data_IF_134170262743
#
_entry.id   IF_134170262743
#
_cell.length_a   1.000
_cell.length_b   1.000
_cell.length_c   1.000
_cell.angle_alpha   90.00
_cell.angle_beta   90.00
_cell.angle_gamma   90.00
#
_symmetry.space_group_name_H-M   'P 1'
#
loop_
_entity.id
_entity.type
_entity.pdbx_description
1 polymer ?
#
# COMPACT_ATOMS: atom_id res chain seq x y z
N UNK A 1 -16.89 -7.65 -25.85
CA UNK A 1 -16.80 -7.84 -24.42
C UNK A 1 -16.29 -6.79 -23.60
N UNK A 2 -17.31 -5.96 -22.73
CA UNK A 2 -17.21 -4.73 -21.82
C UNK A 2 -16.42 -4.96 -20.70
N UNK A 3 -15.31 -4.21 -20.36
CA UNK A 3 -14.85 -4.11 -19.07
C UNK A 3 -15.35 -3.73 -17.77
N UNK A 4 -15.48 -4.68 -16.74
CA UNK A 4 -16.46 -3.62 -15.58
C UNK A 4 -15.53 -4.21 -14.17
N UNK A 5 -14.62 -3.62 -13.69
CA UNK A 5 -13.96 -3.60 -12.86
C UNK A 5 -14.71 -2.91 -11.48
N UNK A 6 -14.49 -3.60 -10.19
CA UNK A 6 -14.80 -3.47 -8.97
C UNK A 6 -13.52 -2.84 -8.37
N UNK A 7 -13.48 -1.94 -7.53
CA UNK A 7 -12.41 -1.45 -6.38
C UNK A 7 -12.80 -1.71 -5.20
N UNK A 8 -12.75 -3.27 -4.24
CA UNK A 8 -13.38 -3.08 -2.85
C UNK A 8 -12.33 -2.55 -1.86
N UNK A 9 -12.69 -1.73 -0.80
CA UNK A 9 -11.74 -1.10 -0.27
C UNK A 9 -12.27 -0.95 1.91
N UNK A 10 -11.59 -2.04 2.61
CA UNK A 10 -12.59 -2.13 4.03
C UNK A 10 -12.07 -0.65 4.51
N UNK A 11 -13.40 -0.36 5.22
CA UNK A 11 -13.48 1.32 5.85
C UNK A 11 -12.73 1.07 7.26
N UNK A 12 -11.68 2.34 7.10
CA UNK A 12 -10.65 2.30 8.69
C UNK A 12 -10.38 1.10 8.99
N UNK A 13 -9.38 -0.70 7.92
CA UNK A 13 -10.08 -1.60 8.23
C UNK A 13 -9.24 -1.68 9.97
N UNK A 14 -7.90 -1.63 10.03
CA UNK A 14 -7.53 -1.81 11.44
C UNK A 14 -8.74 -1.41 12.87
N UNK A 15 -8.65 -0.29 12.44
CA UNK A 15 -9.87 0.94 13.28
C UNK A 15 -10.90 -0.21 13.63
N UNK A 16 -11.64 -0.70 12.47
CA UNK A 16 -13.08 -1.30 12.15
C UNK A 16 -12.47 -2.57 13.39
N UNK A 17 -11.65 -3.30 13.21
CA UNK A 17 -11.85 -4.50 13.57
C UNK A 17 -11.31 -4.86 15.18
N UNK A 18 -10.49 -3.41 15.22
CA UNK A 18 -10.34 -2.92 17.08
C UNK A 18 -11.74 -2.47 17.49
N UNK A 19 -12.58 -2.12 16.71
CA UNK A 19 -13.76 -1.13 17.56
C UNK A 19 -14.82 -2.61 17.34
N UNK A 20 -14.60 -3.69 16.42
CA UNK A 20 -15.41 -4.59 16.45
C UNK A 20 -15.40 -5.70 17.84
N UNK A 21 -13.93 -5.99 17.83
CA UNK A 21 -13.32 -6.66 18.59
C UNK A 21 -13.48 -6.25 20.45
N UNK A 22 -13.38 -4.97 20.99
CA UNK A 22 -13.66 -4.72 22.04
C UNK A 22 -14.57 -3.44 21.79
N UNK A 23 -15.95 -3.39 22.38
CA UNK A 23 -17.29 -2.73 22.44
C UNK A 23 -17.11 -1.40 22.99
N UNK A 24 -15.75 -1.25 23.69
CA UNK A 24 -15.52 -0.30 24.46
C UNK A 24 -14.92 0.82 23.40
N UNK A 25 -14.00 0.17 22.48
CA UNK A 25 -13.98 1.07 21.64
C UNK A 25 -15.01 1.95 20.35
N UNK A 26 -16.16 1.03 20.24
CA UNK A 26 -17.48 1.74 19.49
C UNK A 26 -17.26 3.12 19.46
N UNK A 27 -17.56 3.63 18.49
CA UNK A 27 -17.73 5.17 18.46
C UNK A 27 -16.52 6.21 19.16
N UNK A 28 -16.03 5.00 19.52
CA UNK A 28 -14.37 6.27 19.97
C UNK A 28 -13.09 6.60 19.06
N UNK A 29 -12.73 7.28 19.38
CA UNK A 29 -11.32 7.84 18.12
C UNK A 29 -10.49 6.91 18.80
N UNK A 30 -10.46 5.92 17.83
CA UNK A 30 -9.13 4.74 18.00
C UNK A 30 -8.47 5.08 16.80
N UNK A 31 -7.37 4.67 17.20
CA UNK A 31 -5.60 5.14 16.59
C UNK A 31 -5.10 4.02 16.47
N UNK A 32 -4.94 3.16 15.71
CA UNK A 32 -4.08 2.36 15.55
C UNK A 32 -2.43 2.24 14.85
N UNK A 33 -1.90 2.29 15.90
CA UNK A 33 0.09 2.78 15.87
C UNK A 33 0.56 2.58 17.31
N UNK A 34 1.70 3.42 17.10
CA UNK A 34 2.56 3.87 18.19
C UNK A 34 1.94 4.67 19.65
N UNK A 35 2.11 4.42 20.41
CA UNK A 35 1.75 5.54 21.19
C UNK A 35 2.42 6.86 21.02
N UNK A 36 1.89 8.12 21.69
CA UNK A 36 2.17 9.28 21.07
C UNK A 36 3.36 9.43 21.88
N UNK A 37 3.84 9.16 23.26
CA UNK A 37 5.28 9.50 23.26
C UNK A 37 6.19 8.45 22.93
N UNK A 38 5.91 7.86 22.12
CA UNK A 38 7.05 6.84 21.53
C UNK A 38 6.97 7.21 20.11
N UNK A 39 8.16 7.07 18.96
CA UNK A 39 8.73 7.04 17.30
C UNK A 39 7.69 5.98 17.06
N UNK A 40 6.47 6.33 16.05
CA UNK A 40 6.18 5.51 15.58
C UNK A 40 5.01 6.83 14.57
N UNK A 41 4.26 5.83 13.84
CA UNK A 41 3.02 6.67 12.81
C UNK A 41 2.12 6.03 13.25
N UNK A 42 0.41 6.62 12.68
CA UNK A 42 -0.58 5.96 12.68
C UNK A 42 -0.39 4.79 11.45
N UNK A 43 -1.13 3.61 11.97
CA UNK A 43 -1.38 2.52 11.00
C UNK A 43 -2.69 2.95 9.83
N UNK A 44 -4.46 2.98 10.94
CA UNK A 44 -5.07 3.13 10.67
C UNK A 44 -5.64 4.61 12.00
N UNK A 45 -7.08 5.12 11.47
CA UNK A 45 -7.31 5.94 12.49
C UNK A 45 -8.95 5.64 12.16
N UNK A 46 -9.65 5.09 13.22
CA UNK A 46 -11.60 5.45 13.09
C UNK A 46 -12.10 6.83 12.32
N UNK A 47 -13.16 6.43 12.08
CA UNK A 47 -13.41 7.68 11.49
C UNK A 47 -13.83 8.84 12.05
N UNK A 48 -14.18 8.48 13.75
CA UNK A 48 -13.88 9.46 14.59
C UNK A 48 -12.96 10.30 15.16
N UNK A 49 -11.90 9.59 14.79
CA UNK A 49 -10.55 10.36 14.74
C UNK A 49 -10.02 11.02 13.75
N UNK A 50 -10.30 10.57 12.83
CA UNK A 50 -10.20 11.14 11.33
C UNK A 50 -10.97 12.51 11.11
N UNK A 51 -11.98 12.75 12.13
CA UNK A 51 -12.97 14.52 12.17
C UNK A 51 -11.68 15.12 13.07
N UNK A 52 -10.73 14.71 13.39
CA UNK A 52 -9.57 15.70 14.23
C UNK A 52 -8.57 15.96 13.08
N UNK A 53 -8.61 15.51 11.62
CA UNK A 53 -8.18 15.20 10.65
C UNK A 53 -6.75 14.28 10.66
N UNK A 54 -6.90 13.49 12.16
CA UNK A 54 -5.96 11.96 12.31
C UNK A 54 -6.10 11.42 11.17
N UNK A 55 -4.83 10.53 10.42
CA UNK A 55 -4.57 10.23 9.02
C UNK A 55 -3.69 8.79 9.20
N UNK A 56 -3.74 8.06 8.02
CA UNK A 56 -2.57 6.71 8.22
C UNK A 56 -1.19 7.72 8.26
N UNK A 57 0.04 7.09 8.52
CA UNK A 57 1.48 7.45 8.00
C UNK A 57 1.20 9.26 9.02
N UNK A 58 0.75 9.66 9.47
CA UNK A 58 0.68 10.92 10.29
C UNK A 58 1.69 10.33 11.92
N UNK A 59 2.79 10.78 12.23
CA UNK A 59 3.45 10.68 13.43
C UNK A 59 2.28 10.46 14.35
N UNK A 60 2.90 9.68 15.25
CA UNK A 60 1.76 9.24 16.43
C UNK A 60 1.62 10.46 17.48
N UNK A 61 3.12 11.28 17.30
CA UNK A 61 2.97 12.59 18.19
C UNK A 61 2.24 13.42 17.73
N UNK A 62 2.12 13.67 16.67
CA UNK A 62 1.23 14.79 15.91
C UNK A 62 -0.20 14.31 16.12
N UNK A 63 -0.69 13.07 15.56
CA UNK A 63 -1.89 12.06 16.49
C UNK A 63 -2.62 12.57 17.33
N UNK A 64 -1.50 12.57 18.38
CA UNK A 64 -2.11 12.77 19.97
C UNK A 64 -2.35 13.97 20.05
N UNK A 65 -1.85 15.30 19.71
CA UNK A 65 -2.12 16.65 19.55
C UNK A 65 -3.20 17.03 19.11
N UNK A 66 -3.88 16.78 18.13
CA UNK A 66 -5.08 16.62 16.62
C UNK A 66 -5.77 16.31 17.52
N UNK A 67 -6.00 15.26 18.17
CA UNK A 67 -6.78 14.37 18.86
C UNK A 67 -6.44 13.52 20.62
N UNK A 68 -6.12 14.96 22.12
CA UNK A 68 -6.09 14.39 22.68
C UNK A 68 -6.57 13.26 23.54
N UNK A 69 -7.93 13.12 22.89
CA UNK A 69 -8.98 12.20 23.82
C UNK A 69 -8.91 10.42 22.93
N UNK A 70 -7.85 11.05 21.34
CA UNK A 70 -7.55 9.80 20.76
C UNK A 70 -7.32 8.10 21.63
N UNK A 71 -7.86 6.85 21.73
CA UNK A 71 -7.46 5.96 22.22
C UNK A 71 -6.34 5.07 20.77
N UNK A 72 -4.97 5.16 21.63
CA UNK A 72 -4.13 4.57 20.66
C UNK A 72 -4.29 3.12 21.28
N UNK A 73 -4.18 2.33 20.14
CA UNK A 73 -4.03 0.40 20.11
C UNK A 73 -2.60 0.38 19.55
N UNK A 74 -2.13 -0.58 19.76
CA UNK A 74 -0.85 -1.38 19.34
C UNK A 74 -1.39 -2.24 17.71
N UNK A 75 -0.85 -2.41 17.09
CA UNK A 75 -1.15 -2.90 15.59
C UNK A 75 -1.56 -4.25 15.94
N UNK A 76 -2.68 -5.66 15.96
CA UNK A 76 -2.58 -6.57 15.83
C UNK A 76 -2.36 -7.22 14.42
N UNK A 77 -1.21 -7.36 13.89
CA UNK A 77 -0.87 -7.30 11.90
C UNK A 77 -1.17 -9.25 12.47
N UNK A 78 -1.68 -10.04 12.98
CA UNK A 78 -1.79 -11.16 12.55
C UNK A 78 -3.28 -11.31 12.62
N UNK A 79 -4.35 -10.42 13.37
CA UNK A 79 -5.47 -10.43 13.85
C UNK A 79 -5.89 -10.19 12.20
N UNK A 80 -5.35 -8.92 11.72
CA UNK A 80 -5.79 -8.28 10.54
C UNK A 80 -5.39 -9.19 9.20
N UNK A 81 -4.52 -9.54 8.88
CA UNK A 81 -3.96 -10.67 8.32
C UNK A 81 -4.84 -11.71 7.71
N UNK A 82 -5.19 -12.83 9.28
CA UNK A 82 -6.65 -13.66 9.11
C UNK A 82 -7.56 -13.02 8.78
N UNK A 83 -7.93 -11.97 8.88
CA UNK A 83 -9.30 -11.38 8.90
C UNK A 83 -9.61 -10.70 7.11
N UNK A 84 -8.24 -10.28 6.94
CA UNK A 84 -7.76 -10.12 5.18
C UNK A 84 -8.17 -11.35 4.57
N UNK A 85 -7.48 -12.52 5.12
CA UNK A 85 -7.97 -14.18 4.44
C UNK A 85 -9.34 -14.23 4.13
N UNK A 86 -10.24 -13.91 5.40
CA UNK A 86 -11.37 -14.44 5.53
C UNK A 86 -12.65 -13.53 4.69
N UNK A 87 -12.04 -12.09 4.80
CA UNK A 87 -12.44 -11.01 3.34
C UNK A 87 -12.31 -11.51 1.89
N UNK A 88 -10.82 -12.17 1.81
CA UNK A 88 -10.73 -12.26 0.32
C UNK A 88 -11.03 -13.93 -0.16
N UNK A 89 -11.17 -14.64 1.08
CA UNK A 89 -12.19 -16.10 0.72
C UNK A 89 -13.78 -15.51 0.44
N UNK A 90 -14.59 -14.41 0.90
CA UNK A 90 -15.71 -14.20 0.40
C UNK A 90 -15.73 -13.38 -1.03
N UNK A 91 -14.88 -13.07 -1.35
CA UNK A 91 -14.17 -12.50 -2.65
C UNK A 91 -14.30 -12.93 -3.79
N UNK A 92 -13.62 -14.45 -3.39
CA UNK A 92 -13.34 -15.40 -4.30
C UNK A 92 -14.71 -15.82 -4.96
N UNK A 93 -15.81 -16.11 -3.54
CA UNK A 93 -16.99 -16.71 -4.37
C UNK A 93 -17.45 -16.18 -5.50
N UNK A 94 -17.12 -14.79 -5.49
CA UNK A 94 -17.78 -14.15 -7.01
C UNK A 94 -17.54 -14.63 -7.84
N UNK A 95 -16.26 -15.34 -8.28
CA UNK A 95 -15.91 -16.05 -9.70
C UNK A 95 -15.32 -14.88 -10.43
N UNK A 96 -15.03 -13.67 -9.66
CA UNK A 96 -14.05 -12.56 -10.66
C UNK A 96 -12.79 -12.74 -10.17
N UNK A 97 -12.24 -12.15 -11.50
CA UNK A 97 -10.61 -12.33 -11.42
C UNK A 97 -10.39 -11.84 -10.33
N UNK A 98 -9.08 -11.77 -9.48
CA UNK A 98 -8.81 -10.85 -8.16
C UNK A 98 -7.43 -10.74 -8.39
N UNK A 99 -7.13 -9.47 -8.07
CA UNK A 99 -5.55 -8.43 -7.99
C UNK A 99 -5.94 -8.17 -6.16
N UNK A 100 -5.05 -8.82 -5.40
CA UNK A 100 -5.05 -8.37 -3.57
C UNK A 100 -4.15 -7.20 -3.67
N UNK A 101 -4.24 -5.79 -3.53
CA UNK A 101 -3.25 -5.02 -3.65
C UNK A 101 -2.56 -4.50 -2.24
N UNK A 102 -3.97 -4.78 -1.33
CA UNK A 102 -3.09 -4.85 0.03
C UNK A 102 -3.90 -5.98 1.17
N UNK A 103 -3.69 -5.65 2.53
CA UNK A 103 -4.92 -6.56 3.31
C UNK A 103 -6.16 -6.10 3.30
N UNK A 104 -6.72 -4.99 2.67
CA UNK A 104 -7.82 -4.17 3.00
C UNK A 104 -8.29 -3.95 1.68
N UNK A 105 -7.70 -3.84 0.30
CA UNK A 105 -7.91 -3.55 -1.18
C UNK A 105 -7.63 -4.39 -1.74
N UNK A 106 -8.78 -4.59 -2.86
CA UNK A 106 -8.83 -5.48 -3.84
C UNK A 106 -9.38 -4.80 -4.94
N UNK A 107 -8.64 -5.05 -6.41
CA UNK A 107 -9.49 -5.24 -7.51
C UNK A 107 -10.26 -6.53 -7.86
N UNK A 108 -11.33 -6.48 -8.53
CA UNK A 108 -12.24 -7.44 -8.85
C UNK A 108 -12.26 -7.34 -10.41
N UNK A 109 -12.23 -8.07 -11.44
CA UNK A 109 -12.75 -8.00 -12.75
C UNK A 109 -13.89 -9.01 -12.84
N UNK A 110 -14.95 -8.24 -13.10
CA UNK A 110 -16.35 -8.95 -13.37
C UNK A 110 -16.97 -8.81 -14.71
N UNK A 111 -15.87 -8.81 -16.31
CA UNK A 111 -16.80 -8.33 -17.05
C UNK A 111 -16.77 -10.10 -17.51
N UNK A 112 -16.59 -11.38 -17.63
CA UNK A 112 -17.33 -11.74 -17.91
C UNK A 112 -18.58 -12.54 -17.11
N UNK A 113 -19.20 -11.78 -15.99
CA UNK A 113 -20.25 -12.29 -15.01
C UNK A 113 -21.03 -10.54 -15.91
N UNK A 114 -20.55 -9.32 -16.21
CA UNK A 114 -21.78 -8.58 -15.56
C UNK A 114 -21.64 -8.17 -17.55
N UNK A 115 -22.29 -8.73 -18.32
CA UNK A 115 -22.14 -8.19 -19.85
C UNK A 115 -23.69 -7.92 -20.33
N UNK A 116 -24.05 -6.76 -20.49
CA UNK A 116 -25.27 -6.26 -20.72
C UNK A 116 -24.98 -5.45 -22.45
N UNK A 117 -26.11 -4.74 -23.35
CA UNK A 117 -26.09 -4.37 -24.61
C UNK A 117 -24.84 -3.46 -24.88
N UNK A 118 -24.35 -2.73 -23.63
CA UNK A 118 -23.22 -1.66 -23.83
C UNK A 118 -21.99 -1.45 -22.82
N UNK A 119 -21.52 -0.84 -22.37
CA UNK A 119 -20.32 -0.33 -21.76
C UNK A 119 -21.65 -0.31 -20.04
N UNK A 120 -22.07 1.01 -20.42
CA UNK A 120 -22.90 1.41 -18.78
C UNK A 120 -23.57 0.66 -18.54
N UNK A 121 -24.13 0.32 -19.68
CA UNK A 121 -25.12 -0.85 -19.01
C UNK A 121 -24.80 -2.36 -18.19
N UNK A 122 -23.12 -2.44 -18.55
CA UNK A 122 -23.02 -3.43 -17.94
C UNK A 122 -22.07 -2.81 -16.59
N UNK A 123 -22.05 -1.76 -16.45
CA UNK A 123 -20.92 -1.19 -15.31
C UNK A 123 -22.62 -1.31 -14.11
N UNK A 124 -24.03 -1.38 -14.82
CA UNK A 124 -24.54 -0.49 -13.58
C UNK A 124 -24.98 -2.69 -13.30
N UNK A 125 -25.14 -3.28 -14.38
CA UNK A 125 -25.16 -4.44 -14.17
C UNK A 125 -24.38 -5.11 -12.89
N UNK A 126 -23.38 -4.51 -12.93
CA UNK A 126 -22.53 -5.14 -11.34
C UNK A 126 -23.10 -4.71 -10.18
N UNK A 127 -23.88 -3.19 -10.17
CA UNK A 127 -23.71 -2.87 -8.89
C UNK A 127 -24.68 -3.63 -7.94
N UNK A 128 -25.97 -4.94 -8.31
CA UNK A 128 -26.38 -6.11 -7.19
C UNK A 128 -24.94 -6.98 -6.68
N UNK A 129 -24.40 -7.40 -7.71
CA UNK A 129 -23.38 -8.30 -6.89
C UNK A 129 -22.51 -7.54 -6.12
N UNK A 130 -21.99 -6.35 -6.18
CA UNK A 130 -21.16 -5.60 -5.23
C UNK A 130 -22.23 -4.51 -3.84
N UNK A 131 -23.34 -5.07 -3.95
CA UNK A 131 -24.83 -5.07 -3.25
C UNK A 131 -24.17 -6.26 -2.02
N UNK A 132 -24.44 -7.35 -3.20
CA UNK A 132 -24.40 -8.60 -2.03
C UNK A 132 -22.88 -8.70 -1.23
N UNK A 133 -21.80 -8.03 -2.04
CA UNK A 133 -20.61 -8.69 -1.21
C UNK A 133 -20.60 -7.76 -0.09
N UNK A 134 -20.73 -6.71 -0.39
CA UNK A 134 -21.25 -5.87 0.82
C UNK A 134 -21.40 -6.42 2.16
N UNK A 135 -22.88 -6.84 2.03
CA UNK A 135 -24.26 -7.21 2.69
C UNK A 135 -22.74 -8.82 3.65
N UNK A 136 -22.90 -9.38 2.50
CA UNK A 136 -21.98 -10.95 3.18
C UNK A 136 -20.81 -10.46 3.85
N UNK A 137 -19.63 -9.42 3.79
CA UNK A 137 -18.49 -9.33 4.34
C UNK A 137 -19.04 -8.45 5.72
N UNK A 138 -20.37 -7.74 5.85
CA UNK A 138 -21.00 -6.88 7.22
C UNK A 138 -21.42 -7.96 7.76
N UNK A 139 -22.42 -9.27 7.23
CA UNK A 139 -23.09 -10.27 7.95
C UNK A 139 -22.15 -11.69 8.71
N UNK A 140 -21.13 -11.57 7.81
CA UNK A 140 -19.92 -12.63 8.57
C UNK A 140 -19.08 -12.23 9.30
N UNK A 141 -18.69 -11.30 9.00
CA UNK A 141 -17.60 -10.36 9.42
C UNK A 141 -17.38 -9.29 10.54
N UNK A 142 -18.89 -8.51 10.36
CA UNK A 142 -19.31 -7.12 10.78
C UNK A 142 -18.37 -5.96 10.84
N UNK A 143 -17.87 -6.17 9.46
CA UNK A 143 -16.77 -5.24 9.01
C UNK A 143 -17.68 -4.00 7.60
N UNK A 144 -17.50 -3.16 7.68
CA UNK A 144 -18.20 -2.50 6.05
C UNK A 144 -17.13 -2.37 5.05
N UNK A 145 -17.28 -2.35 3.77
CA UNK A 145 -16.35 -2.24 2.72
C UNK A 145 -17.27 -0.90 1.96
N UNK A 146 -15.94 0.01 1.02
CA UNK A 146 -16.95 0.72 0.10
C UNK A 146 -16.21 0.08 -1.41
N UNK A 147 -17.13 -0.14 -2.22
CA UNK A 147 -16.99 -0.78 -3.74
C UNK A 147 -17.13 0.40 -4.37
N UNK A 148 -16.10 0.89 -5.73
CA UNK A 148 -16.62 1.10 -6.90
C UNK A 148 -16.69 0.70 -7.95
N UNK A 149 -17.19 0.88 -8.65
CA UNK A 149 -17.65 0.32 -10.46
C UNK A 149 -17.31 1.33 -11.37
N UNK A 150 -16.65 0.73 -12.05
CA UNK A 150 -16.15 1.20 -13.46
C UNK A 150 -15.56 0.75 -14.52
N UNK A 151 -15.17 1.59 -16.10
CA UNK A 151 -14.25 0.51 -16.81
C UNK A 151 -12.68 0.41 -16.72
N UNK A 152 -12.30 0.71 -15.75
CA UNK A 152 -11.00 0.77 -15.29
C UNK A 152 -10.86 0.53 -14.29
N UNK A 153 -9.42 0.11 -13.91
CA UNK A 153 -8.43 0.50 -12.17
C UNK A 153 -8.49 1.89 -11.57
N UNK A 154 -8.21 2.83 -12.55
CA UNK A 154 -8.10 4.18 -12.22
C UNK A 154 -9.60 4.54 -11.51
N UNK A 155 -10.48 4.63 -12.51
CA UNK A 155 -11.67 5.16 -12.44
C UNK A 155 -12.40 3.78 -11.00
N UNK A 156 -12.24 2.98 -11.04
CA UNK A 156 -13.04 2.01 -10.24
C UNK A 156 -11.94 2.47 -8.44
N UNK A 157 -10.83 2.56 -8.68
CA UNK A 157 -10.72 3.40 -7.11
C UNK A 157 -11.02 4.59 -7.09
N UNK A 158 -11.51 5.54 -7.72
CA UNK A 158 -11.74 7.22 -7.86
C UNK A 158 -13.32 7.06 -7.09
N UNK A 159 -13.68 5.86 -7.57
CA UNK A 159 -15.14 5.48 -7.49
C UNK A 159 -15.40 5.14 -5.58
N UNK A 160 -14.35 4.08 -4.87
CA UNK A 160 -14.66 3.33 -3.68
C UNK A 160 -14.05 4.74 -2.88
N UNK A 161 -13.48 5.69 -2.89
CA UNK A 161 -12.96 6.72 -2.34
C UNK A 161 -13.76 7.62 -1.88
N UNK A 162 -15.20 7.51 -2.99
CA UNK A 162 -16.14 9.12 -3.63
C UNK A 162 -16.84 9.40 -1.95
N UNK A 163 -17.92 8.35 -1.55
CA UNK A 163 -18.62 8.25 -1.01
C UNK A 163 -18.29 7.33 0.58
N UNK A 164 -17.61 6.87 1.22
CA UNK A 164 -16.58 6.36 1.88
C UNK A 164 -17.12 7.53 3.47
N UNK A 165 -17.51 6.23 4.62
CA UNK A 165 -17.49 4.85 4.63
C UNK A 165 -19.47 4.31 4.04
N UNK A 166 -18.84 3.12 4.07
CA UNK A 166 -19.96 1.85 3.61
C UNK A 166 -20.52 2.04 2.26
N UNK A 167 -19.79 3.56 1.49
CA UNK A 167 -20.62 3.53 -0.07
C UNK A 167 -20.42 2.39 -1.22
N UNK A 168 -20.98 3.18 -1.97
CA UNK A 168 -21.42 2.09 -3.52
C UNK A 168 -21.43 3.15 -4.75
N UNK A 169 -20.22 3.26 -4.74
CA UNK A 169 -19.85 4.09 -6.44
C UNK A 169 -20.18 3.72 -7.90
N UNK A 170 -20.69 3.54 -8.76
CA UNK A 170 -20.73 3.51 -10.11
C UNK A 170 -19.98 5.14 -10.73
N UNK A 171 -19.38 4.78 -11.62
CA UNK A 171 -18.64 5.86 -12.28
C UNK A 171 -18.53 4.88 -14.10
N UNK A 172 -19.47 6.20 -14.84
CA UNK A 172 -20.09 5.35 -16.21
C UNK A 172 -19.21 6.09 -17.22
N UNK A 173 -18.90 5.28 -18.36
CA UNK A 173 -17.87 6.09 -19.97
C UNK A 173 -18.49 6.83 -20.44
N UNK A 174 -20.12 7.93 -19.94
CA UNK A 174 -20.30 8.43 -20.27
C UNK A 174 -20.40 9.23 -19.47
N UNK A 175 -20.34 9.76 -18.13
CA UNK A 175 -20.13 10.60 -17.03
C UNK A 175 -18.25 10.75 -16.27
N UNK A 176 -17.92 10.06 -16.88
CA UNK A 176 -16.33 9.72 -16.16
C UNK A 176 -15.57 11.26 -16.41
N UNK A 177 -15.72 12.00 -17.36
CA UNK A 177 -15.04 12.67 -17.70
C UNK A 177 -15.76 13.93 -16.78
N UNK A 178 -17.10 14.11 -16.79
CA UNK A 178 -17.83 15.32 -15.63
C UNK A 178 -17.35 14.93 -14.63
N UNK A 179 -17.72 13.93 -13.96
CA UNK A 179 -17.27 13.08 -12.87
C UNK A 179 -15.95 13.59 -12.18
N UNK A 180 -14.94 13.42 -13.10
CA UNK A 180 -13.25 13.71 -12.60
C UNK A 180 -13.29 15.05 -12.59
N UNK A 181 -13.85 16.52 -13.70
CA UNK A 181 -13.36 17.39 -13.42
C UNK A 181 -13.37 18.08 -12.51
N UNK A 182 -14.27 18.35 -11.50
CA UNK A 182 -14.39 18.71 -9.94
C UNK A 182 -13.22 17.97 -8.78
N UNK A 183 -12.98 16.83 -9.27
CA UNK A 183 -12.02 16.51 -7.84
C UNK A 183 -10.49 17.30 -8.36
N UNK A 184 -10.02 17.15 -7.14
CA UNK A 184 -8.39 17.35 -6.88
C UNK A 184 -7.43 16.50 -7.94
N UNK A 185 -6.61 17.42 -8.38
CA UNK A 185 -5.84 16.25 -9.26
C UNK A 185 -4.91 15.31 -8.57
N UNK A 186 -4.47 16.02 -7.26
CA UNK A 186 -3.79 14.23 -6.27
C UNK A 186 -4.63 13.36 -6.13
N UNK A 187 -6.12 13.38 -6.41
CA UNK A 187 -6.70 11.86 -6.25
C UNK A 187 -6.41 11.18 -8.10
N UNK A 188 -5.53 11.76 -8.44
CA UNK A 188 -4.92 10.52 -9.63
C UNK A 188 -4.08 9.86 -9.48
N UNK A 189 -3.91 8.66 -9.28
CA UNK A 189 -3.10 7.80 -9.31
C UNK A 189 -1.45 7.75 -9.65
N UNK A 190 -0.66 7.93 -8.71
CA UNK A 190 0.89 8.59 -8.90
C UNK A 190 0.66 9.95 -8.67
N UNK A 191 0.03 10.67 -8.31
CA UNK A 191 0.03 11.94 -8.25
C UNK A 191 0.01 12.43 -6.31
N UNK A 192 1.77 12.13 -6.14
CA UNK A 192 1.91 12.51 -4.73
C UNK A 192 1.98 13.69 -4.56
N UNK A 193 2.39 14.09 -3.24
CA UNK A 193 2.52 15.62 -2.68
C UNK A 193 3.44 16.34 -3.16
N UNK A 194 4.28 16.33 -4.29
CA UNK A 194 5.81 16.62 -4.39
C UNK A 194 5.13 16.83 -6.08
N UNK A 195 4.49 15.92 -6.68
CA UNK A 195 3.61 16.36 -8.04
C UNK A 195 2.78 16.92 -7.98
N UNK A 196 1.79 17.60 -6.83
CA UNK A 196 0.55 18.09 -6.80
C UNK A 196 1.13 19.79 -6.81
N UNK A 197 2.32 19.71 -5.81
CA UNK A 197 2.75 20.93 -5.59
C UNK A 197 3.54 21.46 -6.70
N UNK A 198 4.13 20.80 -7.72
CA UNK A 198 4.53 20.67 -9.46
C UNK A 198 3.50 21.47 -10.23
N UNK A 199 2.28 20.42 -10.42
CA UNK A 199 1.06 21.04 -10.85
C UNK A 199 -0.19 22.26 -10.61
N UNK A 200 0.35 22.12 -9.59
CA UNK A 200 -0.57 23.93 -8.92
C UNK A 200 0.31 25.15 -9.41
N UNK A 201 1.91 24.88 -9.37
CA UNK A 201 2.89 26.04 -9.39
C UNK A 201 2.26 26.89 -11.11
N UNK A 202 1.71 26.06 -12.02
CA UNK A 202 0.98 26.11 -13.29
C UNK A 202 -0.29 25.48 -13.14
N UNK A 203 -1.08 26.17 -12.39
CA UNK A 203 -2.30 26.36 -12.17
C UNK A 203 -3.02 24.93 -12.38
N UNK A 204 -2.43 23.84 -12.24
CA UNK A 204 -3.48 22.70 -12.35
C UNK A 204 -3.65 22.60 -11.08
N UNK A 205 -4.98 22.56 -10.29
CA UNK A 205 -5.02 22.34 -9.20
C UNK A 205 -6.55 20.63 -8.96
N UNK A 206 -7.30 21.31 -10.17
CA UNK A 206 -8.39 20.59 -10.43
C UNK A 206 -7.74 19.26 -11.37
N UNK A 207 -8.50 18.57 -11.61
CA UNK A 207 -8.59 17.31 -13.03
C UNK A 207 -9.09 17.86 -14.06
N UNK A 208 -10.07 18.76 -13.78
CA UNK A 208 -10.28 19.61 -14.79
C UNK A 208 -9.56 20.80 -15.23
N UNK A 209 -9.08 21.28 -14.58
CA UNK A 209 -7.70 21.97 -14.90
C UNK A 209 -6.45 21.52 -15.72
N UNK A 210 -6.40 20.30 -15.55
CA UNK A 210 -5.45 19.09 -16.26
C UNK A 210 -6.20 18.85 -17.49
N UNK A 211 -7.32 18.35 -17.65
CA UNK A 211 -8.35 18.21 -18.69
C UNK A 211 -7.76 19.18 -20.29
N UNK A 212 -8.20 20.80 -19.69
CA UNK A 212 -7.97 21.69 -20.24
C UNK A 212 -6.79 22.25 -20.57
N UNK A 213 -5.52 21.94 -20.03
CA UNK A 213 -4.16 22.11 -19.79
C UNK A 213 -3.76 21.75 -21.33
N UNK A 214 -3.37 23.29 -22.17
CA UNK A 214 -2.68 23.06 -23.48
C UNK A 214 -0.88 23.05 -23.46
N UNK A 215 -0.64 22.68 -22.18
CA UNK A 215 1.13 23.03 -22.00
C UNK A 215 1.30 21.76 -21.86
N UNK A 216 3.45 21.57 -22.06
CA UNK A 216 3.61 20.38 -21.89
C UNK A 216 4.01 20.15 -20.58
N UNK A 217 3.21 19.10 -20.14
CA UNK A 217 3.11 18.23 -18.98
C UNK A 217 4.25 17.22 -18.88
N UNK A 218 5.19 17.11 -20.11
CA UNK A 218 6.64 16.17 -19.52
C UNK A 218 7.57 17.42 -19.20
N UNK A 219 7.48 18.82 -19.62
CA UNK A 219 8.09 19.61 -18.72
C UNK A 219 7.77 19.88 -17.38
N UNK A 220 6.84 19.22 -16.71
CA UNK A 220 6.78 19.85 -15.10
C UNK A 220 6.77 18.87 -14.56
N UNK A 221 6.03 17.33 -14.94
CA UNK A 221 6.25 15.82 -14.26
C UNK A 221 6.72 14.77 -14.68
N UNK A 222 7.73 15.16 -15.92
CA UNK A 222 8.37 14.54 -16.64
C UNK A 222 8.02 12.78 -17.40
N UNK A 223 8.68 11.71 -17.52
CA UNK A 223 7.62 11.09 -18.34
C UNK A 223 6.21 10.59 -18.22
N UNK A 224 5.98 10.55 -16.81
CA UNK A 224 4.55 10.69 -16.18
C UNK A 224 3.52 11.69 -16.96
N UNK A 225 4.08 12.67 -17.58
CA UNK A 225 3.14 13.81 -18.14
C UNK A 225 2.33 13.28 -18.99
N UNK A 226 2.49 12.36 -19.82
CA UNK A 226 1.59 12.10 -21.20
C UNK A 226 0.26 11.06 -20.53
N UNK A 227 1.14 10.22 -19.28
CA UNK A 227 0.05 8.99 -18.87
C UNK A 227 -0.82 9.95 -17.98
N UNK A 228 -0.40 11.33 -17.23
CA UNK A 228 -1.41 11.79 -16.78
C UNK A 228 -2.16 11.95 -17.03
N UNK A 229 -2.10 12.85 -18.57
CA UNK A 229 -3.21 13.47 -19.36
C UNK A 229 -4.20 12.18 -19.82
N UNK A 230 -3.75 11.23 -19.92
CA UNK A 230 -4.87 9.87 -20.14
C UNK A 230 -5.69 9.86 -18.77
N UNK A 231 -4.84 9.89 -17.96
CA UNK A 231 -5.82 9.80 -16.16
C UNK A 231 -6.74 10.75 -16.18
N UNK A 232 -6.33 11.86 -16.72
CA UNK A 232 -7.55 13.05 -16.82
C UNK A 232 -8.80 13.21 -17.14
N UNK A 233 -8.61 12.44 -18.49
CA UNK A 233 -9.98 11.51 -19.30
C UNK A 233 -10.38 10.09 -18.53
N UNK A 234 -10.02 9.73 -17.61
CA UNK A 234 -10.23 8.53 -16.96
C UNK A 234 -9.95 7.46 -18.05
N UNK A 235 -8.82 7.46 -18.63
CA UNK A 235 -8.14 6.11 -19.35
C UNK A 235 -7.56 5.43 -18.62
N UNK A 236 -7.14 4.24 -18.33
CA UNK A 236 -6.32 3.35 -17.96
C UNK A 236 -6.71 1.92 -18.50
N UNK A 237 -5.48 1.80 -19.22
CA UNK A 237 -5.48 0.12 -19.77
C UNK A 237 -5.05 -0.63 -19.08
N UNK A 238 -4.34 -0.56 -18.47
CA UNK A 238 -3.82 -1.86 -16.82
C UNK A 238 -4.45 -2.67 -16.87
N UNK A 239 -4.06 -3.87 -16.80
CA UNK A 239 -5.00 -5.09 -16.86
C UNK A 239 -4.66 -5.59 -15.40
N UNK A 240 -5.20 -7.00 -14.54
CA UNK A 240 -5.32 -6.83 -13.38
C UNK A 240 -4.49 -7.72 -13.47
N UNK A 241 -3.38 -7.42 -12.53
CA UNK A 241 -2.08 -8.47 -12.03
C UNK A 241 -2.42 -9.51 -10.92
N UNK A 242 -2.50 -11.10 -11.77
CA UNK A 242 -2.77 -11.99 -11.31
C UNK A 242 -1.24 -12.49 -10.59
N UNK A 243 -0.72 -12.67 -9.36
CA UNK A 243 0.22 -13.38 -8.78
C UNK A 243 1.75 -12.23 -8.88
N UNK A 244 1.97 -12.34 -7.27
CA UNK A 244 2.87 -11.18 -6.84
C UNK A 244 4.31 -11.94 -6.76
N UNK A 245 4.78 -11.58 -7.89
CA UNK A 245 6.54 -11.28 -8.27
C UNK A 245 7.15 -11.17 -7.48
N UNK A 246 7.42 -11.92 -6.13
CA UNK A 246 8.52 -10.71 -4.87
C UNK A 246 10.11 -10.90 -5.50
N UNK A 247 9.55 -9.42 -5.81
CA UNK A 247 10.97 -8.86 -5.47
C UNK A 247 11.94 -8.26 -5.59
N UNK A 248 11.55 -8.15 -4.41
CA UNK A 248 12.63 -7.69 -2.60
C UNK A 248 11.97 -8.79 -1.18
N UNK A 249 12.93 -9.30 -0.13
CA UNK A 249 12.32 -9.08 1.16
C UNK A 249 12.90 -8.26 1.76
N UNK A 250 12.73 -7.21 2.79
CA UNK A 250 13.20 -6.33 3.87
C UNK A 250 12.81 -6.39 4.94
N UNK A 251 13.88 -5.52 5.79
CA UNK A 251 13.39 -5.35 7.45
C UNK A 251 13.96 -3.99 7.51
N UNK A 252 12.98 -3.17 8.19
CA UNK A 252 13.44 -1.79 8.89
C UNK A 252 12.96 -1.69 10.21
N UNK A 253 13.55 -1.22 11.36
CA UNK A 253 14.10 -0.97 12.80
C UNK A 253 14.09 0.71 13.04
N UNK A 254 13.14 1.53 13.11
CA UNK A 254 13.18 2.92 13.66
C UNK A 254 13.23 2.82 15.11
N UNK A 255 14.91 3.28 15.56
CA UNK A 255 14.99 2.98 16.89
C UNK A 255 14.35 4.06 17.66
N UNK A 256 13.82 4.16 18.92
CA UNK A 256 13.36 5.16 19.81
C UNK A 256 14.22 6.13 20.18
N UNK A 257 15.49 5.49 20.37
CA UNK A 257 16.72 6.85 20.44
C UNK A 257 17.69 6.81 19.41
N UNK A 258 18.11 7.40 18.68
CA UNK A 258 19.55 7.14 17.80
C UNK A 258 20.00 7.10 18.16
N UNK A 259 20.92 6.13 17.72
CA UNK A 259 22.36 5.14 17.87
C UNK A 259 23.28 4.70 17.32
N UNK A 260 24.67 5.03 17.91
CA UNK A 260 25.78 4.22 17.17
C UNK A 260 26.00 3.14 17.71
N UNK A 261 25.72 2.79 18.80
CA UNK A 261 26.21 1.49 19.73
C UNK A 261 26.32 0.51 18.54
N UNK A 262 26.98 -0.06 18.58
CA UNK A 262 27.56 -1.28 17.62
C UNK A 262 26.80 -2.69 17.91
N UNK A 263 26.76 -2.86 19.67
CA UNK A 263 25.82 -4.04 19.63
C UNK A 263 24.60 -4.44 19.62
N UNK A 264 24.08 -2.96 19.55
CA UNK A 264 22.59 -2.57 19.31
C UNK A 264 22.16 -2.85 17.82
N UNK A 265 23.46 -2.04 17.09
CA UNK A 265 23.03 -2.11 15.01
C UNK A 265 23.21 -3.34 15.10
N UNK A 266 24.60 -4.67 15.16
CA UNK A 266 24.45 -5.97 15.07
C UNK A 266 23.09 -7.03 15.68
N UNK A 267 22.49 -6.70 16.89
CA UNK A 267 21.65 -7.52 16.82
C UNK A 267 20.27 -7.05 16.01
N UNK A 268 20.29 -5.90 16.07
CA UNK A 268 19.35 -5.48 15.01
C UNK A 268 19.56 -6.13 13.37
N UNK A 269 20.55 -5.97 12.95
CA UNK A 269 20.72 -6.71 11.47
C UNK A 269 20.87 -8.11 12.33
N UNK A 270 21.03 -8.64 12.99
CA UNK A 270 21.31 -10.68 13.08
C UNK A 270 19.93 -10.59 12.90
N UNK A 271 18.58 -9.76 13.99
CA UNK A 271 17.32 -10.71 13.84
C UNK A 271 16.63 -10.07 11.93
N UNK A 272 16.84 -9.11 11.35
CA UNK A 272 16.85 -9.22 10.14
C UNK A 272 17.05 -9.86 9.14
N UNK A 273 18.07 -10.17 9.23
CA UNK A 273 18.92 -11.38 8.59
C UNK A 273 18.00 -12.66 8.80
N UNK A 274 17.97 -13.14 10.24
CA UNK A 274 17.19 -14.34 10.33
C UNK A 274 15.74 -14.02 9.75
N UNK A 275 14.89 -12.80 10.07
CA UNK A 275 13.82 -12.92 9.22
C UNK A 275 13.51 -12.67 7.88
N UNK A 276 14.58 -12.43 7.14
CA UNK A 276 14.94 -12.36 5.65
C UNK A 276 14.91 -13.74 5.22
N UNK A 277 16.20 -14.48 5.37
CA UNK A 277 16.30 -16.00 5.61
C UNK A 277 14.88 -16.97 5.92
N UNK A 278 14.40 -16.63 6.99
CA UNK A 278 13.16 -17.37 6.95
C UNK A 278 12.44 -16.87 6.05
N UNK A 279 12.19 -15.75 5.46
CA UNK A 279 11.28 -15.62 4.27
C UNK A 279 11.89 -16.15 2.72
N UNK A 280 13.08 -16.11 2.67
CA UNK A 280 13.44 -16.60 1.53
C UNK A 280 13.26 -18.26 1.68
N UNK A 281 13.53 -19.00 2.34
CA UNK A 281 13.45 -20.75 2.44
C UNK A 281 11.88 -21.00 2.15
N UNK A 282 11.26 -20.31 3.04
CA UNK A 282 9.55 -20.20 2.74
C UNK A 282 9.06 -20.36 1.73
N UNK A 283 9.63 -19.14 0.89
CA UNK A 283 9.06 -19.26 -0.63
C UNK A 283 10.29 -19.55 -1.66
N UNK A 284 10.81 -20.55 -1.58
CA UNK A 284 11.94 -21.13 -1.92
C UNK A 284 12.74 -20.51 -3.00
N UNK A 285 13.39 -19.25 -2.64
CA UNK A 285 13.61 -18.08 -3.28
C UNK A 285 15.31 -17.80 -2.61
N UNK A 286 15.93 -17.81 -3.63
CA UNK A 286 17.67 -17.28 -3.33
C UNK A 286 18.04 -15.64 -3.93
N UNK A 287 18.70 -14.69 -2.88
CA UNK A 287 18.68 -13.64 -3.48
C UNK A 287 20.31 -13.09 -3.59
N UNK A 288 20.55 -13.07 -4.85
CA UNK A 288 21.76 -12.19 -5.20
C UNK A 288 22.26 -10.97 -4.96
N UNK A 289 21.37 -10.07 -4.72
CA UNK A 289 21.74 -8.60 -3.81
C UNK A 289 21.21 -8.36 -2.87
N UNK A 290 22.41 -7.99 -1.77
CA UNK A 290 22.25 -7.60 -0.29
C UNK A 290 21.76 -5.92 0.02
N UNK A 291 21.10 -5.27 0.45
CA UNK A 291 21.45 -3.91 0.61
C UNK A 291 21.00 -3.85 1.65
N UNK A 292 21.66 -2.29 2.51
CA UNK A 292 21.19 -1.73 3.95
C UNK A 292 21.29 -0.65 3.73
N UNK A 293 20.18 -0.11 4.43
CA UNK A 293 19.87 0.80 4.27
C UNK A 293 19.57 1.99 5.99
N UNK A 294 20.30 3.20 5.76
CA UNK A 294 20.33 3.66 7.22
C UNK A 294 19.53 5.42 6.93
N UNK A 295 19.26 5.94 7.99
CA UNK A 295 18.87 7.29 7.87
C UNK A 295 18.88 7.73 9.44
N UNK A 296 19.49 9.14 9.49
CA UNK A 296 20.27 9.70 10.51
C UNK A 296 18.92 10.72 10.84
N UNK A 297 19.32 11.58 12.17
CA UNK A 297 18.38 12.23 12.65
C UNK A 297 17.75 13.24 11.87
N UNK A 298 18.24 13.87 10.76
CA UNK A 298 18.06 14.87 9.56
C UNK A 298 17.03 14.48 8.69
N UNK A 299 16.93 13.05 8.54
CA UNK A 299 16.15 12.30 7.55
C UNK A 299 16.54 12.15 6.69
N UNK A 300 18.17 12.75 6.34
CA UNK A 300 19.39 11.88 5.58
C UNK A 300 19.13 10.51 5.33
N UNK A 301 19.33 9.84 4.38
CA UNK A 301 18.99 8.50 4.02
C UNK A 301 19.72 7.98 2.80
N UNK A 302 20.78 7.32 3.45
CA UNK A 302 21.50 6.20 2.25
C UNK A 302 21.11 4.60 2.26
N UNK A 303 21.49 4.42 1.02
CA UNK A 303 21.07 2.80 0.59
C UNK A 303 22.33 2.37 0.03
N UNK A 304 23.16 1.19 0.43
CA UNK A 304 23.86 0.95 -0.49
C UNK A 304 23.76 -0.75 -0.75
N UNK A 305 24.46 -1.37 -1.55
CA UNK A 305 24.17 -2.67 -2.05
C UNK A 305 25.72 -3.42 -2.38
N UNK A 306 25.63 -4.82 -2.47
CA UNK A 306 26.26 -5.63 -3.04
C UNK A 306 25.57 -6.90 -3.64
N UNK A 307 26.19 -7.20 -4.86
CA UNK A 307 25.53 -8.34 -5.51
C UNK A 307 26.60 -9.59 -5.63
N UNK A 308 26.12 -10.77 -5.19
CA UNK A 308 26.98 -12.14 -5.80
C UNK A 308 26.53 -12.75 -6.43
N UNK A 309 27.80 -13.98 -7.13
CA UNK A 309 27.19 -14.32 -8.05
C UNK A 309 26.51 -15.87 -7.60
N UNK A 310 26.86 -16.29 -6.51
CA UNK A 310 26.21 -17.51 -5.95
C UNK A 310 24.79 -16.89 -5.09
N UNK A 311 23.41 -17.59 -5.01
CA UNK A 311 21.98 -17.09 -4.31
C UNK A 311 22.24 -17.39 -3.19
N UNK A 312 22.04 -16.56 -1.88
CA UNK A 312 22.40 -16.43 -0.59
C UNK A 312 20.45 -16.89 -0.26
N UNK A 313 20.67 -17.77 0.82
CA UNK A 313 19.67 -18.41 1.92
C UNK A 313 19.59 -18.10 3.27
N UNK A 314 20.80 -17.94 3.16
CA UNK A 314 21.64 -18.40 5.01
C UNK A 314 21.56 -16.94 5.92
N UNK A 315 21.40 -17.03 6.50
CA UNK A 315 21.13 -15.86 7.62
C UNK A 315 22.56 -14.93 8.14
N UNK A 316 23.88 -16.13 8.18
CA UNK A 316 24.83 -15.67 8.37
C UNK A 316 25.82 -15.36 7.34
N UNK A 317 24.80 -15.41 6.24
CA UNK A 317 25.72 -14.38 5.20
C UNK A 317 25.22 -13.50 4.40
N UNK A 318 23.93 -13.40 4.70
CA UNK A 318 23.11 -11.94 4.67
C UNK A 318 23.60 -11.20 5.60
N UNK A 319 23.94 -11.07 6.85
CA UNK A 319 24.22 -10.84 8.22
C UNK A 319 25.45 -10.32 8.17
N UNK A 320 26.09 -10.80 7.29
CA UNK A 320 28.12 -10.58 7.47
C UNK A 320 27.97 -9.50 5.78
N UNK A 321 27.20 -9.92 4.78
CA UNK A 321 27.26 -8.34 3.88
C UNK A 321 26.45 -7.49 4.70
N UNK A 322 25.52 -7.55 5.33
CA UNK A 322 25.14 -6.45 5.76
C UNK A 322 26.28 -5.55 6.54
N UNK A 323 27.47 -6.44 7.48
CA UNK A 323 28.04 -5.50 8.13
C UNK A 323 29.16 -5.21 7.19
N UNK A 324 29.54 -5.90 6.55
CA UNK A 324 30.75 -5.67 5.55
C UNK A 324 30.26 -4.34 4.55
N UNK A 325 29.01 -4.05 4.35
CA UNK A 325 28.09 -2.35 3.85
C UNK A 325 28.69 -1.49 4.41
N UNK A 326 28.14 -1.72 6.22
CA UNK A 326 28.20 -0.93 6.96
C UNK A 326 29.69 -0.25 7.53
N UNK A 327 30.29 -1.08 7.62
CA UNK A 327 31.79 -1.29 7.52
C UNK A 327 32.60 -0.07 6.38
N UNK A 328 32.40 -0.83 5.13
CA UNK A 328 32.81 -0.26 3.83
C UNK A 328 32.54 0.80 3.43
N UNK A 329 30.99 1.66 3.57
CA UNK A 329 30.92 2.45 3.49
C UNK A 329 30.36 3.98 4.49
N UNK A 330 31.05 3.49 5.54
CA UNK A 330 31.15 4.19 6.96
C UNK A 330 30.08 5.18 6.72
N UNK A 331 29.10 4.11 7.19
CA UNK A 331 27.74 4.28 7.27
C UNK A 331 27.24 4.94 8.72
N UNK A 332 27.81 4.25 9.54
CA UNK A 332 27.82 4.61 10.91
C UNK A 332 28.78 5.63 11.34
N UNK A 333 28.64 6.64 10.68
CA UNK A 333 29.42 8.37 10.75
C UNK A 333 28.73 8.99 11.80
N UNK A 334 27.44 9.37 12.39
CA UNK A 334 26.68 9.14 13.19
C UNK A 334 25.92 8.52 13.28
N UNK A 335 25.13 8.98 14.92
CA UNK A 335 23.94 7.79 15.45
C UNK A 335 22.78 8.01 14.12
N UNK A 336 22.23 6.54 14.35
CA UNK A 336 21.30 5.80 13.28
C UNK A 336 19.99 5.89 14.00
N UNK A 337 19.24 6.89 13.04
CA UNK A 337 17.36 6.87 13.53
C UNK A 337 16.65 5.88 13.12
N UNK A 338 17.68 5.06 11.84
CA UNK A 338 17.14 3.79 10.82
C UNK A 338 18.44 2.81 10.64
N UNK A 339 18.20 1.49 10.71
CA UNK A 339 18.50 0.88 10.23
C UNK A 339 17.81 -0.28 9.49
N UNK A 340 17.84 -0.45 8.22
CA UNK A 340 17.26 -1.96 7.41
C UNK A 340 18.03 -2.34 6.47
N UNK A 341 17.93 -3.39 6.50
CA UNK A 341 18.22 -4.55 5.76
C UNK A 341 17.59 -4.93 4.85
N UNK A 342 17.77 -5.48 3.48
CA UNK A 342 17.18 -6.26 2.29
C UNK A 342 18.09 -7.04 1.31
N UNK A 343 17.01 -7.55 0.41
CA UNK A 343 17.79 -8.56 -0.31
C UNK A 343 16.60 -8.34 -1.41
N UNK A 344 17.36 -8.54 -2.73
CA UNK A 344 16.90 -8.42 -4.63
C UNK A 344 17.44 -9.07 -5.36
N UNK A 345 16.83 -9.05 -6.20
CA UNK A 345 17.07 -10.05 -7.34
C UNK A 345 17.14 -12.01 -7.07
N UNK A 346 15.97 -11.46 -6.71
CA UNK A 346 15.39 -12.72 -6.09
C UNK A 346 15.29 -13.95 -6.95
N UNK A 347 15.71 -15.26 -7.58
CA UNK A 347 15.72 -16.73 -8.29
C UNK A 347 15.41 -17.76 -7.51
N UNK A 348 14.73 -18.81 -8.09
CA UNK A 348 14.69 -20.00 -7.61
C UNK A 348 16.23 -20.66 -7.61
N UNK A 349 16.36 -21.17 -6.25
CA UNK A 349 18.29 -21.58 -5.96
C UNK A 349 18.15 -22.72 -7.09
N UNK A 350 18.75 -22.78 -8.56
CA UNK A 350 18.82 -23.91 -8.95
C UNK A 350 20.40 -24.73 -8.70
N UNK A 351 19.60 -25.57 -8.56
CA UNK A 351 20.25 -27.03 -8.25
C UNK A 351 21.55 -27.50 -8.96
N UNK A 352 22.79 -26.62 -8.96
CA UNK A 352 24.13 -27.22 -9.23
C UNK A 352 23.92 -28.54 -9.05
N UNK A 353 23.64 -29.54 -10.35
CA UNK A 353 24.32 -30.92 -10.38
C UNK A 353 25.85 -31.08 -10.27
N UNK A 354 26.66 -30.92 -9.86
CA UNK A 354 27.56 -31.47 -9.15
C UNK A 354 27.83 -33.06 -10.21
N UNK A 355 28.82 -32.77 -11.21
CA UNK A 355 28.73 -33.67 -11.93
C UNK A 355 30.17 -34.04 -11.23
N UNK A 356 30.20 -35.60 -10.86
CA UNK A 356 31.21 -36.16 -10.47
C UNK A 356 32.31 -36.14 -11.41
N UNK A 357 33.74 -35.85 -11.50
CA UNK A 357 34.53 -35.93 -12.46
C UNK A 357 35.36 -37.16 -12.19
#
# INVERSE_FOLDING_TARGET
MFRVILHLDMDAFYASVEQRDDPKLRGQPVIVGAPPTQRGVVCAASYEARKFGVRSALPSATAGRLCPKGIFVRPRMDVYREESHRIMEIIATTGAIVEQMSVDEAYLDVSAICQAKDADASLLLARPLASELKQRIFSERQLTATIGIASNKLLAKIASDHQKPDGLTVITDAEKISFLRPLPVRTLYGVGKVTEQTLNKVGIVTIGDLQDYAGDLRAQVGSFGPKLKKFAFGEDDRPLEIGDEIKSISGEETFLKDTDDRKILRACLKEQASDISARLKHKRLGAHTVQVKVRYTDFTTLTRQISVEEPLTEAGDIYRLGCYLLGREKLVSRPLRLLGLGVSSLREPTTRQLTLL
#
